data_IF_030877683348
#
_entry.id   IF_030877683348
#
_cell.length_a   1.000
_cell.length_b   1.000
_cell.length_c   1.000
_cell.angle_alpha   90.00
_cell.angle_beta   90.00
_cell.angle_gamma   90.00
#
_symmetry.space_group_name_H-M   'P 1'
#
loop_
_entity.id
_entity.type
_entity.pdbx_description
1 polymer ?
#
# COMPACT_ATOMS: atom_id res chain seq x y z
N UNK A 1 -0.32 9.97 -17.16
CA UNK A 1 -1.11 8.51 -17.77
C UNK A 1 -2.62 8.77 -18.34
N UNK A 2 -2.89 7.44 -18.79
CA UNK A 2 -4.81 8.10 -19.32
C UNK A 2 -5.37 7.90 -18.34
N UNK A 3 -5.17 6.96 -17.03
CA UNK A 3 -5.95 7.38 -16.23
C UNK A 3 -5.56 8.94 -15.30
N UNK A 4 -4.55 9.50 -15.30
CA UNK A 4 -4.39 11.23 -14.67
C UNK A 4 -5.36 11.75 -16.22
N UNK A 5 -5.41 11.53 -17.02
CA UNK A 5 -6.15 12.37 -18.55
C UNK A 5 -7.51 12.68 -17.74
N UNK A 6 -8.03 11.12 -17.25
CA UNK A 6 -9.73 10.88 -16.91
C UNK A 6 -9.47 11.52 -15.63
N UNK A 7 -8.96 11.71 -14.59
CA UNK A 7 -8.88 12.43 -13.84
C UNK A 7 -8.71 14.01 -13.60
N UNK A 8 -7.93 14.50 -14.42
CA UNK A 8 -8.02 15.95 -14.43
C UNK A 8 -9.41 16.64 -15.30
N UNK A 9 -9.72 15.60 -16.61
CA UNK A 9 -10.97 16.18 -17.07
C UNK A 9 -12.31 15.01 -17.00
N UNK A 10 -12.65 14.97 -15.07
CA UNK A 10 -13.38 14.27 -14.93
C UNK A 10 -14.24 13.38 -15.83
N UNK A 11 -13.28 12.76 -16.36
CA UNK A 11 -13.96 11.41 -17.03
C UNK A 11 -14.38 12.01 -18.76
N UNK A 12 -14.33 12.96 -19.12
CA UNK A 12 -14.43 13.80 -20.22
C UNK A 12 -13.54 13.61 -21.09
N UNK A 13 -12.54 12.89 -21.99
CA UNK A 13 -12.09 12.85 -23.02
C UNK A 13 -12.36 13.55 -24.11
N UNK A 14 -11.77 14.46 -24.86
CA UNK A 14 -11.48 15.06 -26.21
C UNK A 14 -11.79 13.71 -27.08
N UNK A 15 -12.57 13.34 -28.45
CA UNK A 15 -12.70 11.99 -29.08
C UNK A 15 -11.66 11.82 -29.98
N UNK A 16 -10.47 12.73 -30.00
CA UNK A 16 -9.50 12.75 -30.51
C UNK A 16 -8.23 11.62 -30.11
N UNK A 17 -8.44 11.99 -28.63
CA UNK A 17 -7.84 11.04 -27.59
C UNK A 17 -8.72 9.89 -27.55
N UNK A 18 -9.62 9.70 -27.38
CA UNK A 18 -10.13 8.66 -26.97
C UNK A 18 -9.89 7.59 -28.12
N UNK A 19 -9.96 8.19 -29.51
CA UNK A 19 -10.13 7.56 -30.83
C UNK A 19 -8.31 7.35 -30.72
N UNK A 20 -7.23 7.46 -30.36
CA UNK A 20 -6.04 7.16 -30.29
C UNK A 20 -5.57 5.85 -29.66
N UNK A 21 -6.21 5.56 -28.21
CA UNK A 21 -6.53 5.13 -27.52
C UNK A 21 -7.16 3.76 -27.23
N UNK A 22 -8.04 2.90 -28.11
CA UNK A 22 -8.90 1.92 -28.34
C UNK A 22 -8.95 1.02 -27.31
N UNK A 23 -7.56 0.23 -27.32
CA UNK A 23 -7.12 -0.85 -26.46
C UNK A 23 -7.10 -0.23 -24.67
N UNK A 24 -6.25 1.03 -24.38
CA UNK A 24 -5.89 1.21 -23.30
C UNK A 24 -7.06 2.00 -22.74
N UNK A 25 -7.61 2.86 -23.27
CA UNK A 25 -8.94 3.71 -22.89
C UNK A 25 -9.96 3.07 -21.86
N UNK A 26 -10.42 1.68 -22.46
CA UNK A 26 -11.15 0.51 -21.42
C UNK A 26 -10.74 0.75 -20.02
N UNK A 27 -9.86 -0.14 -20.25
CA UNK A 27 -8.73 -0.12 -18.80
C UNK A 27 -8.88 0.93 -17.93
N UNK A 28 -7.96 2.29 -18.69
CA UNK A 28 -8.13 3.17 -17.85
C UNK A 28 -9.35 3.74 -17.35
N UNK A 29 -10.59 3.50 -17.68
CA UNK A 29 -11.80 3.68 -18.06
C UNK A 29 -11.96 3.11 -16.48
N UNK A 30 -11.69 1.57 -16.35
CA UNK A 30 -12.44 0.70 -15.55
C UNK A 30 -11.56 1.24 -13.87
N UNK A 31 -10.26 1.67 -13.81
CA UNK A 31 -9.26 2.25 -12.86
C UNK A 31 -9.95 3.84 -11.96
N UNK A 32 -10.71 4.53 -13.41
CA UNK A 32 -10.89 5.76 -12.99
C UNK A 32 -12.48 5.49 -12.49
N UNK A 33 -13.18 4.54 -13.04
CA UNK A 33 -14.50 4.73 -12.11
C UNK A 33 -14.27 4.16 -10.96
N UNK A 34 -13.80 3.04 -10.42
CA UNK A 34 -13.29 2.76 -9.15
C UNK A 34 -12.74 4.12 -8.48
N UNK A 35 -11.61 4.59 -8.57
CA UNK A 35 -11.78 5.78 -8.28
C UNK A 35 -12.77 6.87 -7.57
N UNK A 36 -13.38 7.48 -8.39
CA UNK A 36 -15.03 7.88 -8.02
C UNK A 36 -16.00 7.30 -7.60
N UNK A 37 -16.40 6.47 -7.63
CA UNK A 37 -17.46 5.68 -6.77
C UNK A 37 -16.46 5.92 -5.34
N UNK A 38 -15.38 6.35 -5.18
CA UNK A 38 -14.82 5.87 -3.59
C UNK A 38 -14.35 7.35 -2.84
N UNK A 39 -15.47 7.55 -1.44
CA UNK A 39 -15.03 9.65 -0.83
C UNK A 39 -13.56 9.04 -0.48
N UNK A 40 -13.18 10.06 -1.23
CA UNK A 40 -11.69 11.01 -1.05
C UNK A 40 -11.56 11.76 0.08
N UNK A 41 -12.55 11.73 0.68
CA UNK A 41 -13.03 12.83 1.51
C UNK A 41 -11.99 13.57 3.29
N UNK A 42 -11.04 12.28 3.18
CA UNK A 42 -10.44 11.85 4.68
C UNK A 42 -8.97 10.96 4.01
N UNK A 43 -7.85 11.06 5.33
CA UNK A 43 -6.98 10.48 5.09
C UNK A 43 -7.27 8.75 4.62
N UNK A 44 -8.14 8.22 5.31
CA UNK A 44 -8.33 7.16 5.42
C UNK A 44 -8.79 6.82 3.77
N UNK A 45 -9.70 7.56 3.51
CA UNK A 45 -10.64 7.30 2.20
C UNK A 45 -9.25 7.28 1.34
N UNK A 46 -8.66 7.90 0.86
CA UNK A 46 -7.48 8.43 0.46
C UNK A 46 -6.92 7.39 -0.02
N UNK A 47 -6.21 6.54 1.71
CA UNK A 47 -4.87 5.74 1.44
C UNK A 47 -5.75 4.46 1.00
N UNK A 48 -7.36 4.23 1.40
CA UNK A 48 -8.29 2.80 0.69
C UNK A 48 -8.32 2.86 -0.68
N UNK A 49 -8.40 3.92 -1.03
CA UNK A 49 -8.70 4.15 -2.60
C UNK A 49 -7.53 3.95 -3.60
N UNK A 50 -6.04 4.11 -2.99
CA UNK A 50 -4.37 3.74 -3.68
C UNK A 50 -4.38 1.89 -3.75
N UNK A 51 -4.94 1.78 -2.20
CA UNK A 51 -4.47 0.13 -2.46
C UNK A 51 -5.93 -0.52 -3.04
N UNK A 52 -6.91 0.10 -3.27
CA UNK A 52 -8.01 -0.66 -4.27
C UNK A 52 -7.60 -0.11 -5.94
N UNK A 53 -6.84 1.22 -5.74
CA UNK A 53 -5.97 1.41 -7.17
C UNK A 53 -5.16 -0.12 -7.79
N UNK A 54 -4.26 -0.10 -6.66
CA UNK A 54 -2.56 -1.15 -7.10
C UNK A 54 -3.22 -1.90 -7.09
N UNK A 55 -4.36 -2.86 -6.30
CA UNK A 55 -4.96 -4.39 -6.76
C UNK A 55 -5.36 -4.53 -7.66
N UNK A 56 -6.26 -3.24 -8.14
CA UNK A 56 -7.28 -3.26 -9.74
C UNK A 56 -6.60 -3.29 -10.65
N UNK A 57 -5.32 -2.58 -10.63
CA UNK A 57 -4.15 -2.71 -11.66
C UNK A 57 -3.65 -3.57 -11.64
N UNK A 58 -3.43 -4.88 -10.79
CA UNK A 58 -2.39 -5.86 -10.72
C UNK A 58 -3.49 -6.64 -11.62
N UNK A 59 -4.89 -6.95 -11.07
CA UNK A 59 -6.09 -7.60 -11.79
C UNK A 59 -5.96 -7.12 -13.50
N UNK A 60 -5.97 -5.89 -13.85
CA UNK A 60 -5.73 -5.67 -15.32
C UNK A 60 -4.63 -6.10 -16.30
N UNK A 61 -3.28 -6.27 -15.27
CA UNK A 61 -2.04 -6.61 -16.24
C UNK A 61 -2.31 -7.93 -16.28
N UNK A 62 -2.87 -9.05 -15.70
CA UNK A 62 -2.97 -10.01 -14.85
C UNK A 62 -3.89 -10.69 -16.03
N UNK A 63 -4.91 -9.94 -16.59
CA UNK A 63 -5.74 -10.29 -17.44
C UNK A 63 -5.20 -9.80 -18.87
N UNK A 64 -4.51 -9.41 -18.92
CA UNK A 64 -3.59 -8.86 -20.61
C UNK A 64 -2.40 -9.36 -20.54
N UNK A 65 -2.51 -10.91 -19.25
CA UNK A 65 -0.82 -12.22 -19.77
C UNK A 65 0.16 -11.53 -18.97
N UNK A 66 0.22 -10.67 -18.63
CA UNK A 66 1.46 -10.31 -17.22
C UNK A 66 1.31 -10.52 -16.18
N UNK A 67 2.98 -10.32 -15.61
CA UNK A 67 2.87 -10.80 -14.50
C UNK A 67 2.32 -9.45 -13.48
N UNK A 68 1.57 -9.75 -11.89
CA UNK A 68 1.11 -8.73 -10.92
C UNK A 68 2.80 -8.11 -10.77
N UNK A 69 2.56 -6.32 -10.26
CA UNK A 69 3.47 -5.76 -10.10
C UNK A 69 3.94 -6.00 -8.42
N UNK A 70 3.83 -7.07 -7.21
CA UNK A 70 3.76 -6.88 -6.35
C UNK A 70 3.93 -5.77 -4.95
N UNK A 71 3.27 -4.62 -6.10
CA UNK A 71 2.88 -3.27 -5.28
C UNK A 71 2.62 -3.57 -3.64
N UNK A 72 1.57 -4.58 -3.15
CA UNK A 72 1.09 -4.41 -2.19
C UNK A 72 2.30 -4.38 -1.16
N UNK A 73 3.36 -5.69 -1.64
CA UNK A 73 4.47 -5.11 -0.30
C UNK A 73 5.48 -4.37 -1.00
N UNK A 74 5.78 -3.97 -2.20
CA UNK A 74 6.78 -3.17 -2.51
C UNK A 74 6.41 -1.89 -2.22
N UNK A 75 5.03 -1.13 -2.62
CA UNK A 75 4.67 0.36 -2.59
C UNK A 75 4.29 0.38 -0.92
N UNK A 76 5.56 0.94 0.29
CA UNK A 76 5.20 1.53 1.33
C UNK A 76 4.25 2.80 1.40
N UNK A 77 3.41 2.58 2.12
CA UNK A 77 1.85 3.31 2.05
C UNK A 77 1.87 3.88 3.44
N UNK A 78 2.07 5.21 4.26
CA UNK A 78 1.83 5.37 5.63
C UNK A 78 0.71 4.88 6.20
N UNK A 79 0.53 4.35 7.02
CA UNK A 79 -0.86 4.26 7.57
C UNK A 79 -1.50 4.77 8.38
N UNK A 80 -2.67 4.61 8.42
CA UNK A 80 -4.12 5.74 9.00
C UNK A 80 -4.51 4.92 10.24
N UNK A 81 -4.05 5.20 11.29
CA UNK A 81 -4.82 4.65 12.35
C UNK A 81 -5.64 5.47 13.36
N UNK A 82 -6.49 4.60 14.10
CA UNK A 82 -6.96 4.71 15.16
C UNK A 82 -6.24 4.90 16.14
N UNK A 83 -6.90 5.52 17.17
CA UNK A 83 -6.25 5.30 18.64
C UNK A 83 -5.82 4.29 19.52
N UNK A 84 -7.33 3.79 19.17
CA UNK A 84 -7.41 2.00 19.40
C UNK A 84 -6.33 1.14 19.14
N UNK A 85 -5.90 1.62 17.71
CA UNK A 85 -4.95 0.74 17.26
C UNK A 85 -3.29 0.79 17.60
N UNK A 86 -3.78 2.11 17.87
CA UNK A 86 -1.82 2.58 18.35
C UNK A 86 -1.88 1.76 19.45
N UNK A 87 -3.18 1.77 20.67
CA UNK A 87 -2.95 0.71 21.95
C UNK A 87 -2.72 -0.87 21.90
N UNK A 88 -3.15 -1.22 20.64
CA UNK A 88 -3.02 -3.01 20.08
C UNK A 88 -1.74 -3.05 19.86
N UNK A 89 -1.87 -4.28 20.22
CA UNK A 89 -0.21 -4.95 20.11
C UNK A 89 0.20 -5.18 18.67
N UNK A 90 1.06 -4.92 18.11
CA UNK A 90 1.88 -5.08 16.83
C UNK A 90 1.11 -6.47 15.75
N UNK A 91 1.16 -7.58 16.23
CA UNK A 91 0.42 -8.61 15.58
C UNK A 91 -0.94 -8.44 15.65
N UNK A 92 -1.81 -7.62 16.15
CA UNK A 92 -3.33 -7.38 16.15
C UNK A 92 -3.52 -6.11 15.11
N UNK A 93 -2.69 -5.61 14.49
CA UNK A 93 -2.83 -4.67 13.31
C UNK A 93 -2.31 -4.81 12.25
N UNK A 94 -0.68 -5.65 12.28
CA UNK A 94 0.26 -5.83 11.36
C UNK A 94 0.85 -7.44 11.06
N UNK A 95 1.18 -7.32 10.34
CA UNK A 95 2.24 -8.67 10.17
C UNK A 95 3.30 -8.86 9.07
N UNK A 96 4.26 -8.64 9.81
CA UNK A 96 5.62 -8.69 9.59
C UNK A 96 5.90 -9.95 8.52
N UNK A 97 6.49 -9.24 7.17
CA UNK A 97 7.00 -10.13 6.30
C UNK A 97 8.18 -10.16 6.12
N UNK A 98 8.97 -11.39 5.46
CA UNK A 98 10.42 -11.24 5.31
C UNK A 98 10.33 -10.91 3.98
N UNK A 99 10.62 -9.24 3.08
CA UNK A 99 10.98 -9.25 1.68
C UNK A 99 11.30 -10.31 1.33
N UNK A 100 11.28 -10.32 -0.05
CA UNK A 100 12.70 -10.30 -1.07
C UNK A 100 13.62 -8.80 -1.76
N UNK A 101 12.77 -7.89 -0.60
CA UNK A 101 13.75 -6.22 -1.35
C UNK A 101 14.51 -6.48 -0.11
N UNK A 102 15.55 -5.77 -0.47
CA UNK A 102 16.94 -5.29 0.43
C UNK A 102 16.60 -3.88 0.81
N UNK A 103 16.77 -3.39 2.14
CA UNK A 103 16.82 -1.92 1.87
C UNK A 103 17.89 -1.45 1.46
N UNK A 104 17.37 -0.38 0.95
CA UNK A 104 18.63 0.10 0.06
C UNK A 104 19.74 0.89 0.70
N UNK A 105 19.90 1.55 1.68
CA UNK A 105 20.47 2.10 2.65
C UNK A 105 21.73 1.03 3.28
N UNK A 106 20.74 0.20 3.84
CA UNK A 106 21.71 -1.04 4.40
C UNK A 106 22.33 -2.31 3.98
N UNK A 107 21.55 -2.78 2.83
CA UNK A 107 21.81 -3.42 1.89
C UNK A 107 20.99 -4.80 2.80
N UNK A 108 20.54 -4.70 3.78
CA UNK A 108 20.11 -5.74 4.52
C UNK A 108 18.40 -6.27 4.27
N UNK A 109 18.28 -7.19 4.71
CA UNK A 109 16.99 -7.86 4.21
C UNK A 109 16.49 -6.93 4.89
N UNK A 110 14.90 -6.28 4.02
CA UNK A 110 14.13 -5.55 4.46
C UNK A 110 12.78 -6.38 5.70
N UNK A 111 12.30 -5.68 6.40
CA UNK A 111 10.67 -6.61 7.30
C UNK A 111 9.89 -5.76 7.13
N UNK A 112 8.51 -5.85 5.93
CA UNK A 112 8.10 -5.20 5.80
C UNK A 112 6.77 -5.43 6.70
N UNK A 113 6.23 -4.37 7.11
CA UNK A 113 4.96 -4.50 7.82
C UNK A 113 3.39 -4.37 7.28
N UNK A 114 2.88 -5.38 6.75
CA UNK A 114 1.72 -5.88 6.04
C UNK A 114 0.58 -5.64 7.09
N UNK A 115 -0.57 -4.70 6.54
CA UNK A 115 -2.06 -4.24 7.10
C UNK A 115 -2.69 -5.62 7.36
N UNK A 116 -3.02 -6.06 8.64
CA UNK A 116 -3.94 -7.10 8.25
C UNK A 116 -5.30 -7.07 7.62
N UNK A 117 -5.61 -5.91 7.71
CA UNK A 117 -7.22 -5.80 7.25
C UNK A 117 -7.11 -5.67 5.24
N UNK A 118 -5.77 -4.80 4.94
CA UNK A 118 -6.07 -3.81 3.71
C UNK A 118 -4.31 -5.08 3.03
N UNK A 119 -3.69 -5.53 3.32
CA UNK A 119 -2.26 -6.58 3.27
C UNK A 119 -1.82 -5.23 2.17
N UNK A 120 -1.63 -4.14 2.59
CA UNK A 120 -0.49 -3.81 1.71
C UNK A 120 0.27 -2.97 2.95
N UNK A 121 1.82 -3.01 2.64
CA UNK A 121 2.86 -2.59 2.88
C UNK A 121 2.52 -1.14 3.73
N UNK A 122 2.95 -1.25 5.17
CA UNK A 122 2.37 0.33 5.76
C UNK A 122 3.95 0.69 6.33
N UNK A 123 5.48 0.14 6.27
CA UNK A 123 6.32 0.41 6.71
C UNK A 123 7.49 -0.95 6.73
N UNK A 124 8.28 -0.34 6.84
CA UNK A 124 9.66 -1.50 6.60
C UNK A 124 10.45 -1.43 7.99
N UNK A 125 10.99 -2.26 8.55
CA UNK A 125 11.20 -2.54 10.11
C UNK A 125 12.96 -2.29 9.58
N UNK A 126 13.63 -1.45 9.90
CA UNK A 126 14.93 -1.89 9.68
C UNK A 126 15.70 -2.51 11.38
N UNK A 127 15.64 -4.29 10.89
CA UNK A 127 16.00 -4.99 11.76
C UNK A 127 17.14 -5.35 11.15
N UNK A 128 18.43 -4.84 12.19
CA UNK A 128 19.36 -5.89 11.93
C UNK A 128 19.34 -7.33 11.75
N UNK A 129 19.88 -7.74 11.00
CA UNK A 129 19.99 -9.38 10.62
C UNK A 129 20.28 -10.35 12.06
N UNK A 130 21.13 -10.01 12.80
CA UNK A 130 21.27 -10.67 14.13
C UNK A 130 20.42 -10.38 15.07
N UNK A 131 19.29 -9.39 15.19
CA UNK A 131 18.52 -9.29 16.13
C UNK A 131 16.93 -9.94 15.67
N UNK A 132 17.18 -10.69 14.14
CA UNK A 132 15.88 -11.48 13.11
C UNK A 132 15.47 -12.59 13.88
N UNK A 133 15.88 -12.84 15.45
CA UNK A 133 15.63 -14.12 16.06
C UNK A 133 14.05 -14.70 16.12
N UNK A 134 13.52 -15.75 16.28
CA UNK A 134 12.45 -16.45 16.80
C UNK A 134 11.71 -15.66 17.72
N UNK A 135 12.51 -15.69 18.83
CA UNK A 135 12.31 -15.11 20.01
C UNK A 135 12.07 -13.70 19.83
N UNK A 136 12.73 -12.64 18.91
CA UNK A 136 12.87 -11.18 19.15
C UNK A 136 11.97 -10.96 18.25
N UNK A 137 11.42 -11.44 17.56
CA UNK A 137 10.32 -11.05 16.24
C UNK A 137 8.97 -11.70 17.62
N UNK A 138 8.88 -12.73 18.07
CA UNK A 138 7.70 -13.36 19.32
C UNK A 138 7.19 -11.96 20.37
N UNK A 139 8.87 -11.07 20.67
CA UNK A 139 8.35 -9.87 21.73
C UNK A 139 8.00 -8.67 20.89
N UNK A 140 8.93 -8.52 19.57
CA UNK A 140 8.29 -7.43 18.75
C UNK A 140 6.64 -7.68 18.61
N UNK A 141 6.60 -8.61 18.03
CA UNK A 141 4.62 -8.74 17.60
C UNK A 141 3.87 -8.68 19.28
N UNK A 142 4.45 -9.02 20.39
CA UNK A 142 3.37 -8.40 21.77
C UNK A 142 4.14 -7.03 22.27
N UNK A 143 4.47 -6.14 21.69
CA UNK A 143 4.95 -4.79 21.63
C UNK A 143 3.68 -3.81 21.35
N UNK A 144 3.41 -3.14 21.99
CA UNK A 144 2.28 -1.94 21.37
C UNK A 144 2.84 -1.51 20.33
N UNK A 145 1.45 -1.37 19.21
CA UNK A 145 1.84 -0.40 18.56
C UNK A 145 2.68 0.78 18.49
N UNK A 146 1.97 1.52 19.53
CA UNK A 146 2.39 2.86 19.71
C UNK A 146 4.17 2.89 19.80
N UNK A 147 4.31 1.82 21.30
CA UNK A 147 6.28 2.52 21.40
C UNK A 147 6.59 1.69 20.13
N UNK A 148 6.36 0.86 19.18
CA UNK A 148 6.92 0.36 17.72
C UNK A 148 7.16 1.45 16.99
N UNK A 149 6.25 2.39 16.52
CA UNK A 149 5.83 3.62 15.93
C UNK A 149 6.73 4.65 16.61
N UNK A 150 6.86 4.85 17.76
CA UNK A 150 8.09 5.90 18.38
C UNK A 150 9.30 5.43 17.94
N UNK A 151 10.06 3.96 18.37
CA UNK A 151 11.07 3.21 18.60
C UNK A 151 11.93 3.43 17.05
N UNK A 152 11.47 3.20 16.35
CA UNK A 152 11.66 3.10 14.82
C UNK A 152 11.38 4.71 14.04
N UNK A 153 10.73 5.82 14.66
CA UNK A 153 10.08 6.79 14.21
C UNK A 153 9.72 6.67 13.24
N UNK A 154 8.54 6.12 12.90
CA UNK A 154 7.66 5.39 11.47
C UNK A 154 6.29 6.34 11.84
N UNK A 155 6.07 7.38 10.48
CA UNK A 155 5.15 8.12 10.38
C UNK A 155 3.81 7.38 10.26
N UNK A 156 3.65 7.90 11.21
CA UNK A 156 1.64 7.90 10.56
C UNK A 156 0.62 8.85 10.88
N UNK A 157 -0.88 8.60 10.17
CA UNK A 157 -1.40 9.22 10.20
C UNK A 157 -3.00 8.91 11.37
N UNK A 158 -3.41 10.02 11.95
CA UNK A 158 -4.33 9.86 12.62
C UNK A 158 -6.19 10.14 12.06
N UNK A 159 -6.97 9.01 11.86
CA UNK A 159 -8.51 8.81 11.31
C UNK A 159 -9.05 9.58 12.70
#
# INVERSE_FOLDING_TARGET
SLLDLLGFLNGELPAELANAYPQALPLARELYDLLDAQKLDSPFGLRRAVVHLLARFDTVIERLGYQPTNDAEFATLTPVLSHRQLRLTLDQVFMIKHSGYRDRETKEPAYVAMGRSDEQNAFVLPLPEKETTPEAFQQLYQQSLNDILTQYRLDYTIR
#
